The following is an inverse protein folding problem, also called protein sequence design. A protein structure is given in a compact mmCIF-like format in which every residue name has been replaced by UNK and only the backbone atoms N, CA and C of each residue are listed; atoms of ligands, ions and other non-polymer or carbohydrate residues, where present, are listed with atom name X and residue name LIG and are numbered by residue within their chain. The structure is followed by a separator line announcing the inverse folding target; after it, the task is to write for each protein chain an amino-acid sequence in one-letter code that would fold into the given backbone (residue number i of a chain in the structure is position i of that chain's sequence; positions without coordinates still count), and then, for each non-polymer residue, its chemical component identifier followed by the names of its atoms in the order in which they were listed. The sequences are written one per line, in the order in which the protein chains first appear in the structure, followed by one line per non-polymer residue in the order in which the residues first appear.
data_IF_817335978367
#
_entry.id   IF_817335978367
#
_cell.length_a   1.000
_cell.length_b   1.000
_cell.length_c   1.000
_cell.angle_alpha   90.00
_cell.angle_beta   90.00
_cell.angle_gamma   90.00
#
_symmetry.space_group_name_H-M   'P 1'
#
loop_
_entity.id
_entity.type
_entity.pdbx_description
1 polymer ?
#
# COMPACT_ATOMS: atom_id res chain seq x y z
N UNK A 1 -27.47 35.09 13.10
CA UNK A 1 -26.35 34.94 12.40
C UNK A 1 -25.74 32.82 12.88
N UNK A 2 -26.24 32.36 11.55
CA UNK A 2 -25.70 30.88 11.84
C UNK A 2 -24.29 30.77 11.74
N UNK A 3 -23.30 30.28 12.88
CA UNK A 3 -21.63 29.97 12.82
C UNK A 3 -21.65 29.25 11.72
N UNK A 4 -20.96 29.55 10.73
CA UNK A 4 -21.23 29.11 8.87
C UNK A 4 -20.48 27.30 9.84
N UNK A 5 -20.85 26.15 9.54
CA UNK A 5 -20.44 25.06 9.48
C UNK A 5 -19.02 24.70 9.45
N UNK A 6 -19.02 24.66 10.46
CA UNK A 6 -17.37 24.08 10.54
C UNK A 6 -16.36 22.79 9.76
N UNK A 7 -16.05 23.12 8.78
CA UNK A 7 -15.75 21.95 7.74
C UNK A 7 -14.45 20.63 8.69
N UNK A 8 -14.93 19.22 9.03
CA UNK A 8 -14.14 18.34 9.46
C UNK A 8 -12.93 18.37 9.34
N UNK A 9 -12.14 17.71 10.45
CA UNK A 9 -10.95 16.72 9.90
C UNK A 9 -11.20 15.50 9.52
N UNK A 10 -10.37 15.34 8.04
CA UNK A 10 -9.89 14.13 7.77
C UNK A 10 -8.88 13.72 8.26
N UNK A 11 -9.06 12.47 8.50
CA UNK A 11 -7.93 11.44 9.10
C UNK A 11 -8.18 9.80 7.91
N UNK A 12 -7.40 10.87 6.49
CA UNK A 12 -6.55 9.96 5.62
C UNK A 12 -6.03 9.23 5.85
N UNK A 13 -6.14 7.38 5.79
CA UNK A 13 -5.03 7.02 5.26
C UNK A 13 -5.61 5.83 4.12
N UNK A 14 -3.99 5.64 3.48
CA UNK A 14 -4.07 4.84 2.21
C UNK A 14 -3.24 3.70 2.66
N UNK A 15 -3.64 2.38 1.62
CA UNK A 15 -3.05 1.55 1.36
C UNK A 15 -1.52 2.05 0.40
N UNK A 16 -0.64 1.23 0.50
CA UNK A 16 0.71 1.09 -0.24
C UNK A 16 1.15 0.73 -1.32
N UNK A 17 1.44 -0.23 -1.69
CA UNK A 17 1.12 -0.99 -2.37
C UNK A 17 -0.04 -1.47 -3.00
N UNK A 18 -0.40 -1.38 -4.64
CA UNK A 18 -1.05 -1.52 -5.36
C UNK A 18 -1.61 -0.17 -5.30
N UNK A 19 -2.11 0.77 -4.36
CA UNK A 19 -2.56 2.04 -3.88
C UNK A 19 -1.77 3.30 -3.96
N UNK A 20 -0.49 3.60 -3.49
CA UNK A 20 0.49 4.96 -4.07
C UNK A 20 0.91 4.54 -4.86
N UNK A 21 1.78 3.04 -5.17
CA UNK A 21 2.68 2.99 -5.95
C UNK A 21 2.94 1.44 -5.98
N UNK A 22 3.70 1.09 -7.54
CA UNK A 22 3.64 -0.37 -8.03
C UNK A 22 5.13 -1.08 -8.61
N UNK A 23 4.89 -2.11 -8.63
CA UNK A 23 6.44 -2.68 -9.10
C UNK A 23 6.77 -1.42 -10.95
N UNK A 24 8.14 -1.43 -10.43
CA UNK A 24 8.13 -0.52 -11.70
C UNK A 24 8.70 -1.55 -13.00
N UNK A 25 8.63 -2.84 -12.93
CA UNK A 25 8.97 -3.70 -14.41
C UNK A 25 8.24 -4.63 -13.39
N UNK A 26 7.55 -6.23 -13.83
CA UNK A 26 7.10 -7.12 -13.11
C UNK A 26 8.75 -7.67 -12.36
N UNK A 27 8.48 -8.32 -11.25
CA UNK A 27 8.93 -8.45 -9.76
C UNK A 27 9.82 -9.83 -10.31
N UNK A 28 9.22 -10.75 -11.34
CA UNK A 28 10.36 -12.10 -11.67
C UNK A 28 11.46 -11.42 -12.76
N UNK A 29 11.41 -10.31 -13.61
CA UNK A 29 12.13 -9.49 -14.77
C UNK A 29 12.68 -8.94 -13.40
N UNK A 30 12.41 -8.07 -12.64
CA UNK A 30 13.98 -7.87 -11.50
C UNK A 30 14.87 -8.47 -11.24
N UNK A 31 13.84 -9.95 -10.63
CA UNK A 31 15.18 -10.81 -10.32
C UNK A 31 15.41 -11.61 -11.07
N UNK A 32 15.28 -11.72 -12.46
CA UNK A 32 16.28 -12.29 -13.85
C UNK A 32 17.38 -11.24 -13.75
N UNK A 33 16.95 -10.20 -14.37
CA UNK A 33 17.79 -8.91 -14.15
C UNK A 33 19.04 -8.75 -13.45
N UNK A 34 18.51 -8.94 -11.82
CA UNK A 34 19.66 -8.81 -10.54
C UNK A 34 20.55 -10.47 -10.91
N UNK A 35 19.95 -11.48 -10.81
CA UNK A 35 20.28 -12.80 -10.67
C UNK A 35 21.32 -12.69 -11.82
N UNK A 36 20.86 -12.39 -13.01
CA UNK A 36 21.86 -12.62 -14.35
C UNK A 36 23.68 -12.06 -13.96
N UNK A 37 22.95 -11.18 -13.27
CA UNK A 37 25.03 -10.36 -12.39
C UNK A 37 25.67 -11.31 -11.71
N UNK A 38 25.30 -12.35 -11.14
CA UNK A 38 25.41 -12.91 -10.32
C UNK A 38 25.83 -14.51 -10.76
N UNK A 39 25.47 -14.66 -11.92
CA UNK A 39 25.68 -16.10 -12.43
C UNK A 39 24.64 -16.67 -12.97
N UNK A 40 23.23 -16.62 -12.60
CA UNK A 40 22.06 -17.14 -12.64
C UNK A 40 21.56 -16.58 -14.29
N UNK A 41 22.02 -17.18 -15.29
CA UNK A 41 21.81 -16.60 -16.50
C UNK A 41 20.88 -17.51 -17.36
N UNK A 42 20.01 -17.08 -18.27
CA UNK A 42 18.94 -18.12 -18.41
C UNK A 42 17.29 -18.24 -18.21
N UNK A 43 17.58 -17.87 -16.76
CA UNK A 43 16.11 -17.71 -16.29
C UNK A 43 15.21 -17.09 -16.96
N UNK A 44 13.70 -17.55 -16.69
CA UNK A 44 12.42 -16.88 -17.70
C UNK A 44 12.18 -16.26 -16.79
N UNK A 45 11.34 -15.52 -16.55
CA UNK A 45 10.25 -14.33 -15.57
C UNK A 45 9.41 -15.69 -15.12
N UNK A 46 9.17 -16.60 -15.79
CA UNK A 46 8.24 -17.63 -15.90
C UNK A 46 8.43 -18.33 -14.63
N UNK A 47 9.87 -19.14 -14.60
CA UNK A 47 10.71 -19.81 -14.25
C UNK A 47 10.47 -19.13 -12.79
N UNK A 48 11.28 -18.02 -12.30
CA UNK A 48 11.30 -17.04 -11.09
C UNK A 48 9.83 -16.83 -10.87
N UNK A 49 9.14 -16.36 -11.01
CA UNK A 49 7.46 -16.19 -10.51
C UNK A 49 7.40 -17.43 -9.89
N UNK A 50 7.12 -18.51 -10.83
CA UNK A 50 7.09 -20.00 -10.28
C UNK A 50 7.78 -20.73 -9.17
N UNK A 51 9.06 -20.21 -9.15
CA UNK A 51 9.76 -20.48 -7.76
C UNK A 51 9.90 -19.73 -6.84
N UNK A 52 9.64 -18.21 -6.79
CA UNK A 52 9.12 -16.86 -5.78
C UNK A 52 7.68 -17.35 -5.21
N UNK A 53 6.39 -18.12 -6.10
CA UNK A 53 5.56 -18.07 -5.35
C UNK A 53 5.29 -19.11 -4.19
N UNK A 54 6.49 -20.47 -4.91
CA UNK A 54 6.64 -21.27 -3.94
C UNK A 54 7.22 -21.17 -2.52
N UNK A 55 8.30 -19.88 -2.82
CA UNK A 55 9.46 -19.64 -1.37
C UNK A 55 8.64 -18.85 -0.68
N UNK A 56 7.54 -18.08 -1.63
CA UNK A 56 6.81 -16.78 -0.68
C UNK A 56 5.62 -17.71 0.24
N UNK A 57 4.69 -18.71 -0.29
CA UNK A 57 4.16 -19.33 0.02
C UNK A 57 4.48 -20.50 1.03
N UNK A 58 5.66 -20.81 1.34
CA UNK A 58 6.24 -21.47 1.82
C UNK A 58 6.48 -20.50 3.39
N UNK A 59 7.23 -20.00 3.22
CA UNK A 59 8.26 -19.23 3.89
C UNK A 59 7.08 -17.73 4.86
N UNK A 60 5.63 -17.77 4.02
CA UNK A 60 4.47 -17.20 5.02
C UNK A 60 3.62 -18.09 5.38
N UNK A 61 3.48 -19.54 5.36
CA UNK A 61 3.05 -20.07 5.81
C UNK A 61 3.60 -20.55 7.44
N UNK A 62 5.40 -20.76 7.58
CA UNK A 62 6.11 -20.94 8.42
C UNK A 62 6.19 -19.77 9.48
N UNK A 63 6.01 -18.61 9.02
CA UNK A 63 6.70 -17.46 9.50
C UNK A 63 5.47 -16.33 8.80
N UNK A 64 4.09 -16.46 9.27
CA UNK A 64 3.44 -15.39 8.92
C UNK A 64 4.00 -14.19 9.28
N UNK A 65 3.23 -12.69 8.65
CA UNK A 65 3.53 -11.97 8.93
C UNK A 65 4.84 -11.12 9.03
N UNK A 66 5.77 -11.53 7.89
CA UNK A 66 6.92 -11.56 7.68
C UNK A 66 7.96 -12.12 9.42
N UNK A 67 6.98 -13.28 9.81
CA UNK A 67 7.50 -13.95 10.89
C UNK A 67 7.67 -13.31 12.26
N UNK A 68 6.94 -12.09 12.48
CA UNK A 68 6.59 -11.16 13.67
C UNK A 68 6.71 -11.89 14.98
N UNK A 69 5.73 -13.27 14.55
CA UNK A 69 5.12 -13.61 15.82
C UNK A 69 6.60 -14.61 16.44
N UNK A 70 7.60 -14.76 15.72
CA UNK A 70 8.71 -15.52 16.16
C UNK A 70 10.18 -14.52 16.11
N UNK A 71 9.92 -13.58 16.44
CA UNK A 71 10.94 -12.41 16.63
C UNK A 71 12.03 -11.89 15.13
N UNK A 72 11.47 -12.76 13.84
CA UNK A 72 12.10 -12.90 12.68
C UNK A 72 12.28 -11.48 12.15
N UNK A 73 13.63 -10.76 11.99
CA UNK A 73 13.77 -9.74 11.07
C UNK A 73 12.70 -9.92 9.70
N UNK A 74 11.95 -8.84 9.41
CA UNK A 74 11.42 -8.81 8.49
C UNK A 74 12.82 -9.14 6.93
N UNK A 75 13.68 -8.55 7.08
CA UNK A 75 14.99 -8.45 6.05
C UNK A 75 15.89 -9.86 6.01
N UNK A 76 15.53 -10.46 7.09
CA UNK A 76 15.40 -12.12 6.70
C UNK A 76 14.78 -12.72 6.43
N UNK A 77 13.48 -12.44 6.58
CA UNK A 77 12.04 -12.97 6.35
C UNK A 77 12.39 -13.05 4.67
N UNK A 78 12.55 -11.89 4.22
CA UNK A 78 12.71 -11.72 2.85
C UNK A 78 13.98 -12.32 2.00
N UNK A 79 15.18 -12.38 2.62
CA UNK A 79 16.20 -12.62 2.22
C UNK A 79 15.96 -14.21 2.21
N UNK A 80 15.26 -15.33 3.24
CA UNK A 80 14.91 -16.94 2.53
C UNK A 80 14.20 -16.83 1.97
N UNK A 81 13.22 -16.09 1.16
CA UNK A 81 12.17 -15.80 -0.45
C UNK A 81 13.51 -15.83 -1.27
N UNK A 82 14.44 -15.31 -1.12
CA UNK A 82 14.97 -15.31 -2.45
C UNK A 82 15.99 -16.16 -2.43
N UNK A 83 16.51 -16.31 -1.42
CA UNK A 83 16.96 -17.98 -1.28
C UNK A 83 16.95 -18.89 -1.90
N UNK A 84 15.17 -19.32 -1.70
CA UNK A 84 14.31 -20.11 -1.85
C UNK A 84 13.67 -20.17 -3.26
N UNK A 85 13.95 -19.16 -3.92
CA UNK A 85 13.36 -18.74 -5.12
C UNK A 85 14.56 -18.72 -5.97
N UNK A 86 15.72 -18.95 -6.03
CA UNK A 86 17.00 -19.46 -7.00
C UNK A 86 17.60 -20.34 -6.33
N UNK A 87 17.41 -21.31 -5.17
CA UNK A 87 17.97 -22.46 -4.76
C UNK A 87 17.74 -23.40 -5.89
N UNK A 88 16.65 -23.80 -6.36
CA UNK A 88 16.30 -24.96 -8.00
C UNK A 88 17.31 -24.86 -9.16
N UNK A 89 18.06 -23.46 -9.05
CA UNK A 89 18.83 -23.62 -10.47
C UNK A 89 20.13 -23.27 -9.94
N UNK A 90 20.81 -23.72 -9.08
CA UNK A 90 22.33 -23.72 -8.43
C UNK A 90 22.27 -25.15 -9.00
N UNK A 91 21.46 -26.11 -9.18
CA UNK A 91 22.03 -27.26 -9.76
C UNK A 91 22.56 -26.94 -11.15
N UNK A 92 22.50 -26.13 -12.09
CA UNK A 92 22.87 -25.99 -13.37
C UNK A 92 24.14 -25.84 -13.41
N UNK A 93 24.64 -26.45 -14.40
CA UNK A 93 26.37 -26.85 -14.43
C UNK A 93 26.86 -25.08 -14.41
N UNK A 94 26.91 -23.86 -15.29
CA UNK A 94 27.48 -22.93 -15.15
C UNK A 94 26.60 -21.92 -14.65
N UNK A 95 26.10 -22.20 -13.45
CA UNK A 95 25.10 -21.59 -12.05
C UNK A 95 26.45 -21.49 -11.35
N UNK A 96 25.67 -20.40 -10.24
CA UNK A 96 26.56 -20.58 -8.72
C UNK A 96 25.89 -21.71 -7.72
N UNK A 97 26.78 -22.44 -7.14
CA UNK A 97 26.18 -23.28 -6.52
C UNK A 97 26.11 -23.01 -5.04
N UNK A 98 25.66 -22.06 -4.78
CA UNK A 98 24.79 -21.37 -4.16
C UNK A 98 24.39 -19.54 -3.98
N UNK A 99 23.45 -19.30 -3.69
CA UNK A 99 22.65 -17.75 -3.86
C UNK A 99 23.60 -16.87 -3.11
N UNK A 100 24.45 -16.12 -3.92
CA UNK A 100 25.69 -15.70 -2.84
C UNK A 100 24.82 -14.79 -2.24
N UNK A 101 25.49 -13.87 -1.41
CA UNK A 101 25.10 -13.14 -0.09
C UNK A 101 24.61 -11.40 -0.38
N UNK A 102 25.31 -10.92 -1.54
CA UNK A 102 25.78 -9.78 -2.42
C UNK A 102 24.73 -9.75 -3.26
N UNK A 103 24.14 -10.51 -3.65
CA UNK A 103 22.94 -10.91 -5.09
C UNK A 103 21.44 -10.50 -3.60
N UNK A 104 21.68 -10.93 -2.24
CA UNK A 104 20.20 -11.28 -1.63
C UNK A 104 20.35 -9.59 -1.19
N UNK A 105 21.69 -9.17 -0.83
CA UNK A 105 21.13 -7.44 -0.44
C UNK A 105 20.85 -6.76 -1.06
N UNK A 106 21.39 -6.93 -2.90
CA UNK A 106 21.24 -6.25 -4.01
C UNK A 106 19.59 -6.25 -3.90
N UNK A 107 18.54 -7.57 -4.32
CA UNK A 107 17.47 -7.58 -4.08
C UNK A 107 16.80 -6.84 -2.97
N UNK A 108 16.94 -7.08 -2.13
CA UNK A 108 16.74 -6.65 -0.60
C UNK A 108 16.79 -5.02 -0.75
N UNK A 109 17.95 -4.28 -1.04
CA UNK A 109 18.25 -2.82 -1.50
C UNK A 109 16.99 -2.36 -2.24
N UNK A 110 17.21 -2.80 -3.88
CA UNK A 110 16.41 -2.63 -4.62
C UNK A 110 14.55 -2.50 -4.49
N UNK A 111 14.26 -3.74 -3.54
CA UNK A 111 12.91 -3.70 -3.11
C UNK A 111 12.92 -2.86 -1.97
N UNK A 112 13.39 -1.91 -1.65
CA UNK A 112 13.41 -0.69 -0.53
C UNK A 112 13.61 0.49 -1.20
N UNK A 113 13.54 0.70 -2.57
CA UNK A 113 14.09 1.92 -3.38
C UNK A 113 13.17 2.37 -4.62
N UNK A 114 13.23 3.32 -4.95
CA UNK A 114 12.29 3.54 -6.39
C UNK A 114 13.10 2.56 -7.50
N UNK A 115 14.10 2.26 -7.15
CA UNK A 115 14.64 1.09 -8.78
C UNK A 115 13.52 0.05 -8.93
N UNK A 116 12.94 -0.84 -7.49
CA UNK A 116 12.17 -1.47 -7.63
C UNK A 116 10.48 -0.81 -7.86
N UNK A 117 10.46 0.37 -7.97
CA UNK A 117 9.12 0.71 -7.67
C UNK A 117 8.86 1.94 -8.42
N UNK A 118 7.59 2.71 -8.83
CA UNK A 118 6.97 3.87 -8.97
C UNK A 118 5.90 3.94 -8.61
N UNK A 119 5.61 5.48 -8.41
CA UNK A 119 4.31 5.40 -7.96
C UNK A 119 3.29 6.34 -9.00
N UNK A 120 2.23 5.75 -8.86
CA UNK A 120 1.23 5.87 -9.68
C UNK A 120 0.99 7.36 -9.97
N UNK A 121 0.87 7.82 -10.94
CA UNK A 121 0.05 9.69 -11.33
C UNK A 121 -1.06 9.93 -10.68
N UNK A 122 -1.29 9.49 -10.44
CA UNK A 122 -3.02 10.21 -9.54
C UNK A 122 -2.56 10.39 -7.97
N UNK A 123 -1.82 9.40 -7.43
CA UNK A 123 -1.69 9.69 -6.13
C UNK A 123 0.12 10.82 -6.15
N UNK A 124 0.73 10.95 -7.56
CA UNK A 124 1.69 12.02 -7.63
C UNK A 124 0.65 13.72 -7.27
N UNK A 125 -0.25 13.49 -7.73
CA UNK A 125 -1.48 14.44 -8.00
C UNK A 125 -2.07 14.62 -6.81
N UNK A 126 -2.50 13.66 -5.94
CA UNK A 126 -3.51 13.91 -4.90
C UNK A 126 -2.16 14.45 -4.10
N UNK A 127 -0.74 13.63 -3.89
CA UNK A 127 0.00 14.37 -2.89
C UNK A 127 0.28 16.03 -2.91
N UNK A 128 0.31 16.54 -4.35
CA UNK A 128 0.50 17.96 -4.45
C UNK A 128 -0.29 18.50 -3.96
N UNK A 129 -1.57 18.11 -4.01
CA UNK A 129 -2.52 18.71 -3.67
C UNK A 129 -3.00 18.74 -2.04
N UNK A 130 -2.80 17.51 -1.75
CA UNK A 130 -2.30 17.50 -0.09
C UNK A 130 -1.36 18.47 0.73
N UNK A 131 -0.39 18.75 -0.11
CA UNK A 131 0.50 19.75 0.36
C UNK A 131 0.08 21.01 -0.03
N UNK A 132 -0.95 21.59 -1.05
CA UNK A 132 -1.38 22.34 -1.03
C UNK A 132 -2.59 22.88 0.32
N UNK A 133 -3.14 22.00 0.72
CA UNK A 133 -4.16 21.95 1.35
C UNK A 133 -4.08 22.14 3.02
N UNK A 134 -2.83 21.17 3.01
CA UNK A 134 -2.31 21.35 4.19
C UNK A 134 -1.70 22.60 4.57
N UNK A 135 -1.03 23.36 3.48
CA UNK A 135 -0.09 25.15 3.96
C UNK A 135 -1.43 25.95 4.00
N UNK A 136 -2.82 25.83 3.26
CA UNK A 136 -3.31 26.64 3.31
C UNK A 136 -4.99 25.87 2.12
N UNK A 137 -6.05 26.18 2.97
CA UNK A 137 -7.36 25.57 2.14
C UNK A 137 -7.48 26.80 1.47
N UNK A 138 -7.14 26.80 -0.47
CA UNK A 138 -7.67 28.38 -0.84
C UNK A 138 -9.16 28.02 -0.89
N UNK A 139 -9.60 29.06 -1.17
CA UNK A 139 -11.20 29.92 -1.42
C UNK A 139 -11.89 29.03 -2.21
N UNK A 140 -11.37 29.07 -3.27
CA UNK A 140 -11.71 28.14 -4.48
C UNK A 140 -11.57 26.50 -4.68
N UNK A 141 -10.67 25.99 -3.43
CA UNK A 141 -10.22 24.47 -3.51
C UNK A 141 -11.57 23.64 -3.50
N UNK A 142 -11.69 23.02 -4.83
CA UNK A 142 -12.61 21.79 -4.30
C UNK A 142 -12.32 20.75 -3.52
N UNK A 143 -12.24 21.34 -2.18
CA UNK A 143 -12.15 20.03 -0.91
C UNK A 143 -12.54 20.73 0.33
N UNK A 144 -13.60 19.61 1.01
CA UNK A 144 -14.27 19.73 1.77
C UNK A 144 -13.98 19.59 3.02
N UNK A 145 -12.90 19.68 3.58
CA UNK A 145 -12.45 19.30 4.64
C UNK A 145 -11.37 20.61 5.21
N UNK A 146 -11.86 20.67 6.55
CA UNK A 146 -10.90 21.61 7.32
C UNK A 146 -9.53 21.16 7.32
N UNK A 147 -9.45 20.24 8.11
CA UNK A 147 -8.21 19.83 7.23
C UNK A 147 -7.65 18.13 7.42
N UNK A 148 -6.85 18.12 6.76
CA UNK A 148 -6.44 16.68 6.52
C UNK A 148 -5.24 16.40 7.01
N UNK A 149 -5.42 14.99 7.65
CA UNK A 149 -3.92 14.49 8.31
C UNK A 149 -3.74 13.19 7.84
N UNK A 150 -3.07 12.91 6.67
CA UNK A 150 -1.95 11.74 5.92
C UNK A 150 -1.91 10.46 6.80
N UNK A 151 -1.89 9.25 6.65
CA UNK A 151 -1.41 8.00 6.93
C UNK A 151 -1.26 7.21 6.29
N UNK A 152 -0.41 5.80 6.27
CA UNK A 152 -0.77 4.60 5.57
C UNK A 152 -0.94 3.55 6.46
N UNK A 153 -2.03 2.76 5.68
CA UNK A 153 -1.78 1.41 6.52
C UNK A 153 -1.60 0.38 5.60
N UNK A 154 -0.48 -0.21 6.05
CA UNK A 154 -0.56 -1.85 4.91
C UNK A 154 0.22 -2.86 5.82
N UNK A 155 -0.12 -3.92 4.53
CA UNK A 155 0.19 -5.19 5.33
C UNK A 155 1.75 -5.48 4.66
N UNK A 156 2.70 -4.49 5.68
CA UNK A 156 3.80 -4.45 4.78
C UNK A 156 5.31 -4.72 6.28
N UNK A 157 6.26 -4.62 6.01
CA UNK A 157 7.47 -4.25 6.53
C UNK A 157 8.47 -2.81 6.75
N UNK A 158 9.11 -2.52 7.46
CA UNK A 158 9.67 -1.39 7.78
C UNK A 158 10.56 -0.81 6.34
N UNK A 159 10.71 -1.33 5.33
CA UNK A 159 11.23 -0.83 4.12
C UNK A 159 10.25 0.06 3.58
N UNK A 160 8.95 -0.10 3.67
CA UNK A 160 8.25 0.86 2.83
C UNK A 160 8.22 2.33 3.22
N UNK A 161 8.92 3.00 4.00
CA UNK A 161 9.19 3.97 4.60
C UNK A 161 10.30 4.45 3.13
N UNK A 162 11.70 3.57 3.65
CA UNK A 162 12.51 3.78 2.43
C UNK A 162 11.93 4.05 1.06
N UNK A 163 10.91 3.53 0.12
CA UNK A 163 10.32 3.36 -0.78
C UNK A 163 9.74 4.31 -0.79
N UNK A 164 8.67 4.96 0.51
CA UNK A 164 7.91 6.02 0.13
C UNK A 164 8.91 7.39 -0.64
N UNK A 165 10.53 7.44 0.51
CA UNK A 165 10.74 8.56 0.61
C UNK A 165 11.69 8.60 -0.87
N UNK A 166 12.24 7.27 -1.16
CA UNK A 166 12.76 7.41 -2.36
C UNK A 166 12.02 7.51 -3.58
N UNK A 167 10.32 7.55 -3.83
CA UNK A 167 9.72 8.05 -4.71
C UNK A 167 9.16 9.65 -4.33
N UNK A 168 9.28 10.21 -3.55
CA UNK A 168 9.97 11.65 -3.14
C UNK A 168 8.11 11.99 -2.27
N UNK A 169 7.94 11.27 -1.43
CA UNK A 169 6.23 11.18 -0.60
C UNK A 169 7.26 11.19 1.26
N UNK A 170 7.32 12.54 1.70
CA UNK A 170 8.18 12.50 2.87
C UNK A 170 7.27 11.99 4.01
N UNK A 171 7.95 11.24 5.10
CA UNK A 171 7.50 10.84 5.91
C UNK A 171 7.64 11.28 7.78
N UNK A 172 6.57 11.76 8.00
CA UNK A 172 7.28 12.19 9.65
C UNK A 172 6.62 13.44 9.75
N UNK A 173 6.35 13.55 11.11
CA UNK A 173 5.60 14.63 11.86
C UNK A 173 5.78 16.22 10.88
N UNK A 174 4.65 16.45 10.34
CA UNK A 174 4.20 17.36 9.45
C UNK A 174 4.64 17.26 8.05
N UNK A 175 5.11 16.00 7.74
CA UNK A 175 5.36 15.85 6.27
C UNK A 175 4.06 15.37 5.33
N UNK A 176 4.66 14.89 4.40
CA UNK A 176 3.31 14.22 3.12
C UNK A 176 2.65 13.00 4.28
N UNK A 177 2.75 12.13 4.85
CA UNK A 177 2.43 11.42 5.52
C UNK A 177 3.12 11.40 7.46
N UNK A 178 2.34 11.40 8.19
CA UNK A 178 2.34 11.60 9.39
C UNK A 178 2.93 10.44 10.02
N UNK A 179 2.16 9.64 9.93
CA UNK A 179 2.38 8.01 10.08
C UNK A 179 2.53 7.01 9.08
N UNK A 180 3.07 5.99 9.40
CA UNK A 180 3.32 4.64 8.56
C UNK A 180 2.78 3.32 9.36
N UNK A 181 1.77 3.22 9.62
CA UNK A 181 0.86 1.93 10.26
C UNK A 181 1.40 0.62 9.49
N UNK A 182 2.46 -0.36 9.95
CA UNK A 182 2.32 -1.54 9.02
C UNK A 182 2.40 -2.68 10.06
N UNK A 183 1.46 -3.76 9.57
CA UNK A 183 1.17 -5.30 9.87
C UNK A 183 2.14 -5.49 10.37
N UNK A 184 3.56 -5.55 10.37
CA UNK A 184 4.54 -6.20 10.97
C UNK A 184 5.09 -5.41 12.66
N UNK A 185 4.69 -4.58 12.35
CA UNK A 185 5.05 -3.71 14.21
C UNK A 185 3.65 -3.75 15.02
N UNK A 186 2.61 -3.70 14.30
CA UNK A 186 1.38 -3.95 14.93
C UNK A 186 0.76 -5.33 15.45
N UNK A 187 1.52 -6.66 14.40
CA UNK A 187 1.06 -8.27 14.88
C UNK A 187 0.15 -8.20 14.24
N UNK A 188 -0.65 -7.58 13.53
CA UNK A 188 -1.93 -7.87 12.79
C UNK A 188 -2.24 -7.33 11.61
N UNK A 189 -2.63 -8.25 10.33
CA UNK A 189 -2.67 -7.88 8.78
C UNK A 189 -4.06 -7.59 8.80
N UNK A 190 -4.49 -6.45 7.95
CA UNK A 190 -5.60 -5.87 7.14
C UNK A 190 -6.25 -7.36 6.96
N UNK A 191 -7.24 -8.01 6.59
CA UNK A 191 -8.50 -7.27 7.17
C UNK A 191 -8.94 -7.00 9.25
N UNK A 192 -7.60 -7.64 9.34
CA UNK A 192 -7.70 -7.58 11.40
C UNK A 192 -8.37 -6.23 11.68
N UNK A 193 -9.35 -5.87 12.29
CA UNK A 193 -9.44 -4.88 12.56
C UNK A 193 -8.43 -3.71 14.13
N UNK A 194 -7.44 -4.67 14.66
CA UNK A 194 -6.34 -4.31 15.39
C UNK A 194 -5.75 -3.85 14.76
N UNK A 195 -5.45 -3.90 13.73
CA UNK A 195 -4.68 -2.43 12.68
C UNK A 195 -5.40 -1.07 12.41
N UNK A 196 -6.81 -1.07 12.19
CA UNK A 196 -7.00 -0.11 11.96
C UNK A 196 -7.79 0.79 13.59
N UNK A 197 -7.94 -0.61 14.31
CA UNK A 197 -8.30 0.70 16.20
C UNK A 197 -6.62 0.81 16.46
N UNK A 198 -5.25 0.26 16.17
CA UNK A 198 -4.22 0.65 16.16
C UNK A 198 -4.28 2.10 15.52
N UNK A 199 -4.50 2.03 14.25
CA UNK A 199 -4.44 3.09 13.58
C UNK A 199 -5.12 4.55 13.66
N UNK A 200 -6.17 4.61 14.78
CA UNK A 200 -7.08 5.14 15.18
C UNK A 200 -7.02 5.68 16.57
N UNK A 201 -5.92 5.15 17.16
CA UNK A 201 -5.30 6.19 17.96
C UNK A 201 -4.44 7.42 18.11
N UNK A 202 -4.24 7.65 16.81
CA UNK A 202 -3.76 8.70 15.71
C UNK A 202 -4.83 9.79 15.13
N UNK A 203 -6.02 9.40 15.42
CA UNK A 203 -6.70 10.19 14.85
C UNK A 203 -7.51 10.72 15.98
N UNK A 204 -7.63 12.17 15.59
CA UNK A 204 -8.10 12.91 16.65
C UNK A 204 -9.80 12.99 16.78
N UNK A 205 -10.23 13.07 18.12
CA UNK A 205 -11.74 12.82 18.26
C UNK A 205 -13.07 12.90 17.56
N UNK A 206 -13.18 13.62 16.67
CA UNK A 206 -13.99 14.13 15.66
C UNK A 206 -13.38 14.12 14.51
N UNK A 207 -12.42 13.44 14.36
CA UNK A 207 -12.08 13.38 12.80
C UNK A 207 -13.11 12.30 12.02
N UNK A 208 -13.13 12.18 11.12
CA UNK A 208 -14.07 11.42 9.82
C UNK A 208 -12.67 10.85 9.32
N UNK A 209 -12.91 9.27 9.55
CA UNK A 209 -12.08 8.26 9.12
C UNK A 209 -11.58 7.95 8.25
N UNK A 210 -11.11 7.60 6.97
CA UNK A 210 -11.18 7.16 5.95
C UNK A 210 -10.27 6.40 5.48
N UNK A 211 -10.30 5.20 4.93
CA UNK A 211 -9.35 3.74 4.74
C UNK A 211 -9.35 3.89 3.13
N UNK A 212 -8.23 4.04 2.16
CA UNK A 212 -8.62 3.70 0.60
C UNK A 212 -7.19 2.89 -0.06
N UNK A 213 -7.91 1.89 -0.17
CA UNK A 213 -6.94 0.95 -0.87
C UNK A 213 -7.45 -0.01 -2.03
N UNK A 214 -6.58 -0.66 -2.78
CA UNK A 214 -7.30 -1.18 -3.49
C UNK A 214 -7.59 -2.99 -3.37
N UNK A 215 -7.60 -3.37 -2.26
CA UNK A 215 -8.38 -5.07 -2.08
C UNK A 215 -9.07 -4.53 -1.29
N UNK A 216 -10.77 -5.25 -2.05
CA UNK A 216 -11.81 -5.30 -1.73
C UNK A 216 -12.02 -5.52 0.09
N UNK A 217 -11.30 -7.22 -0.05
CA UNK A 217 -11.73 -7.61 1.64
C UNK A 217 -10.56 -6.89 2.63
N UNK A 218 -9.19 -6.47 2.12
CA UNK A 218 -8.30 -5.97 3.37
C UNK A 218 -8.41 -4.74 3.81
N UNK A 219 -9.10 -3.77 2.66
CA UNK A 219 -8.90 -2.16 3.13
C UNK A 219 -10.19 -1.57 2.94
N UNK A 220 -11.01 -1.94 2.10
CA UNK A 220 -12.50 -1.53 2.15
C UNK A 220 -13.74 -2.41 2.67
N UNK A 221 -13.92 -3.28 2.92
CA UNK A 221 -14.50 -4.43 3.71
C UNK A 221 -13.63 -3.77 5.11
N UNK A 222 -12.44 -4.72 4.85
CA UNK A 222 -11.68 -4.48 6.51
C UNK A 222 -11.77 -2.81 7.13
N UNK A 223 -11.39 -2.46 6.70
CA UNK A 223 -11.67 -0.94 6.78
C UNK A 223 -13.16 -0.43 7.99
N UNK A 224 -14.19 -0.49 7.13
CA UNK A 224 -15.64 -0.88 7.14
C UNK A 224 -15.97 -1.47 8.81
N UNK A 225 -15.53 -2.43 8.37
CA UNK A 225 -15.57 -3.94 9.25
C UNK A 225 -15.00 -3.47 10.96
N UNK A 226 -14.38 -3.03 10.53
CA UNK A 226 -13.12 -2.64 12.22
C UNK A 226 -13.92 -1.67 12.77
N UNK A 227 -15.28 -0.91 12.36
CA UNK A 227 -16.04 0.02 13.41
C UNK A 227 -15.10 1.12 13.54
N UNK A 228 -15.97 1.82 14.71
CA UNK A 228 -15.26 3.09 15.28
C UNK A 228 -15.52 4.00 14.22
N UNK A 229 -15.77 4.28 13.40
CA UNK A 229 -16.45 5.31 12.46
C UNK A 229 -15.46 5.38 11.41
N UNK A 230 -14.73 4.26 11.14
CA UNK A 230 -14.06 4.17 9.31
C UNK A 230 -15.01 3.81 8.60
N UNK A 231 -14.79 4.65 7.46
CA UNK A 231 -15.06 4.36 6.16
C UNK A 231 -14.00 3.98 5.17
N UNK A 232 -14.32 2.47 4.09
CA UNK A 232 -13.42 1.62 3.75
C UNK A 232 -13.94 1.78 2.35
N UNK A 233 -13.19 2.69 1.33
CA UNK A 233 -13.08 2.79 -0.08
C UNK A 233 -11.99 2.14 -0.52
N UNK A 234 -12.48 1.29 -1.60
CA UNK A 234 -12.02 1.02 -2.61
C UNK A 234 -11.59 1.89 -4.27
N UNK A 235 -10.09 1.31 -4.25
CA UNK A 235 -9.46 2.12 -5.44
C UNK A 235 -9.77 0.94 -6.24
N UNK A 236 -10.23 1.40 -7.67
CA UNK A 236 -10.79 0.33 -8.50
C UNK A 236 -9.55 0.28 -9.92
N UNK A 237 -7.96 -0.03 -9.32
CA UNK A 237 -7.02 0.21 -10.49
C UNK A 237 -6.98 -0.70 -11.89
N UNK A 238 -8.04 -1.44 -11.12
CA UNK A 238 -8.41 -2.76 -12.51
C UNK A 238 -9.48 -2.34 -13.03
N UNK A 239 -10.39 -1.36 -13.11
CA UNK A 239 -11.29 -1.17 -13.77
C UNK A 239 -12.77 -2.04 -13.63
N UNK A 240 -12.41 -2.53 -13.01
CA UNK A 240 -13.47 -4.07 -12.64
C UNK A 240 -14.88 -3.26 -12.85
N UNK A 241 -15.08 -1.39 -12.12
CA UNK A 241 -16.40 -1.46 -12.29
C UNK A 241 -16.70 -0.47 -13.15
N UNK A 242 -15.57 -0.09 -13.64
CA UNK A 242 -15.65 0.91 -14.86
C UNK A 242 -17.40 1.32 -15.36
N UNK A 243 -17.84 0.33 -15.91
CA UNK A 243 -19.19 0.10 -16.54
C UNK A 243 -20.07 1.02 -15.67
N UNK A 244 -20.20 0.67 -14.33
CA UNK A 244 -20.96 1.14 -13.39
C UNK A 244 -20.98 2.56 -12.78
N UNK A 245 -19.83 3.44 -13.44
CA UNK A 245 -19.64 4.93 -13.62
C UNK A 245 -19.82 5.51 -14.38
N UNK A 246 -20.78 4.81 -15.30
CA UNK A 246 -21.52 5.70 -16.36
C UNK A 246 -22.58 7.18 -16.08
N UNK A 247 -23.10 6.63 -14.90
CA UNK A 247 -24.15 7.58 -14.39
C UNK A 247 -22.58 8.83 -13.81
N UNK A 248 -22.93 10.12 -14.42
CA UNK A 248 -22.08 11.01 -14.09
C UNK A 248 -22.67 11.99 -12.59
N UNK A 249 -23.94 11.31 -12.44
CA UNK A 249 -24.19 11.91 -10.77
C UNK A 249 -23.59 12.03 -9.62
N UNK A 250 -22.27 11.06 -9.86
CA UNK A 250 -21.99 10.94 -8.14
C UNK A 250 -20.21 10.71 -8.57
N UNK A 251 -20.15 11.26 -9.28
CA UNK A 251 -18.27 11.70 -9.08
C UNK A 251 -17.79 10.99 -9.19
N UNK A 252 -17.58 10.02 -9.94
CA UNK A 252 -16.83 8.49 -9.53
C UNK A 252 -16.60 7.42 -8.11
N UNK A 253 -17.76 7.81 -8.07
CA UNK A 253 -17.78 6.95 -6.73
C UNK A 253 -19.14 6.04 -7.25
N UNK A 254 -18.96 4.64 -7.47
CA UNK A 254 -19.65 3.19 -7.15
C UNK A 254 -20.36 3.04 -5.90
N UNK A 255 -21.49 2.50 -5.59
CA UNK A 255 -21.38 1.87 -3.94
C UNK A 255 -21.79 0.30 -4.61
N UNK A 256 -20.84 -0.40 -4.51
CA UNK A 256 -21.36 -1.90 -4.03
C UNK A 256 -20.98 -2.53 -2.73
N UNK A 257 -22.47 -3.38 -2.91
CA UNK A 257 -22.29 -4.35 -1.52
C UNK A 257 -21.35 -5.73 -1.30
N UNK A 258 -20.84 -5.73 -0.27
CA UNK A 258 -19.88 -7.06 -0.42
C UNK A 258 -19.55 -7.27 1.03
N UNK A 259 -19.80 -8.50 1.26
CA UNK A 259 -20.07 -9.00 2.77
C UNK A 259 -21.00 -8.23 3.41
N UNK A 260 -22.43 -8.17 3.24
CA UNK A 260 -22.82 -6.87 4.03
C UNK A 260 -22.56 -5.44 3.84
N UNK A 261 -21.23 -4.86 3.70
CA UNK A 261 -21.16 -3.98 3.77
C UNK A 261 -21.42 -3.23 2.13
N UNK A 262 -21.36 -1.82 2.47
CA UNK A 262 -21.72 -0.86 1.02
C UNK A 262 -20.31 -0.29 1.32
N UNK A 263 -19.86 -0.25 -0.01
CA UNK A 263 -18.17 0.24 -0.17
C UNK A 263 -18.62 1.18 -1.02
N UNK A 264 -18.03 2.33 -1.15
CA UNK A 264 -17.38 3.77 -2.14
C UNK A 264 -16.33 2.73 -2.98
N UNK A 265 -16.59 2.94 -4.11
CA UNK A 265 -15.38 2.78 -5.50
C UNK A 265 -14.98 4.00 -6.37
N UNK A 266 -13.92 4.11 -5.76
CA UNK A 266 -13.15 5.30 -6.76
C UNK A 266 -12.23 4.63 -7.65
N UNK A 267 -12.69 5.46 -9.06
CA UNK A 267 -11.60 5.03 -10.25
C UNK A 267 -10.26 5.49 -10.39
N UNK A 268 -10.26 6.41 -9.47
CA UNK A 268 -8.86 7.50 -9.40
C UNK A 268 -8.68 7.78 -8.04
N UNK A 269 -7.73 8.38 -7.39
CA UNK A 269 -7.18 9.01 -5.82
C UNK A 269 -7.85 10.72 -6.39
N UNK A 270 -8.26 11.06 -7.80
CA UNK A 270 -8.58 12.56 -7.69
C UNK A 270 -9.53 12.42 -7.28
N UNK A 271 -10.41 11.21 -7.01
CA UNK A 271 -12.06 11.07 -6.67
C UNK A 271 -12.09 11.81 -4.87
N UNK A 272 -11.08 11.66 -4.31
CA UNK A 272 -11.25 11.95 -2.87
C UNK A 272 -10.75 13.45 -2.85
N UNK A 273 -10.46 14.24 -3.99
CA UNK A 273 -10.99 15.77 -3.46
C UNK A 273 -12.34 15.96 -3.19
N UNK A 274 -13.49 15.37 -4.01
CA UNK A 274 -14.72 15.65 -3.92
C UNK A 274 -14.82 15.06 -2.78
N UNK A 275 -15.15 13.96 -2.46
CA UNK A 275 -15.42 12.83 -1.61
C UNK A 275 -15.75 13.71 0.32
N UNK A 276 -16.92 13.27 -0.05
CA UNK A 276 -17.09 13.33 1.75
C UNK A 276 -18.60 12.17 1.83
N UNK A 277 -18.29 11.77 3.54
CA UNK A 277 -19.73 10.67 3.69
C UNK A 277 -20.91 11.88 4.07
N UNK A 278 -22.09 11.58 2.74
CA UNK A 278 -23.14 11.90 2.85
C UNK A 278 -23.81 11.95 4.42
N UNK A 279 -24.54 13.00 4.59
CA UNK A 279 -25.12 13.55 6.11
C UNK A 279 -26.29 12.45 5.79
#
# INVERSE_FOLDING_TARGET
MASPLRKRTLFLTLDAFGTIFHPRKPVPLQYSAVGAKYGFRGLSAADLENSFRKAFKEESRIHPNYGKGVGLDASQWWANIIKGTFEPYTAIADAPKEVPKQMIEELLYRFSHKEGYAIYPDALELFVALRIVKKSIPENANWPWGKTIVNVISNSDDRIISVLESLGISVGHGRDIENVIISYDVGAEKPDPRIFEYAARYAPRDAVKVHVGDDVAKDAVGATAAGNGWYGLLLDREKKYEEWNADQEHHGLVKIERDGHVIAVLNSLDALRQWSPRS
#
